data_IF_490614387018
#
_entry.id   IF_490614387018
#
_cell.length_a   1.000
_cell.length_b   1.000
_cell.length_c   1.000
_cell.angle_alpha   90.00
_cell.angle_beta   90.00
_cell.angle_gamma   90.00
#
_symmetry.space_group_name_H-M   'P 1'
#
loop_
_entity.id
_entity.type
_entity.pdbx_description
1 polymer ?
#
# COMPACT_ATOMS: atom_id res chain seq x y z
N UNK A 1 -16.34 5.19 9.19
CA UNK A 1 -15.02 5.77 8.80
C UNK A 1 -14.47 4.95 7.54
N UNK A 2 -14.37 5.28 6.21
CA UNK A 2 -13.78 4.08 4.96
C UNK A 2 -12.46 3.80 5.53
N UNK A 3 -11.89 2.68 5.38
CA UNK A 3 -10.51 2.07 5.47
C UNK A 3 -9.98 1.64 4.16
N UNK A 4 -8.70 2.58 4.29
CA UNK A 4 -7.78 1.92 2.95
C UNK A 4 -6.87 1.35 3.13
N UNK A 5 -6.41 0.21 2.01
CA UNK A 5 -4.87 -0.23 2.16
C UNK A 5 -3.65 0.21 1.00
N UNK A 6 -2.72 0.82 1.88
CA UNK A 6 -1.07 1.32 0.68
C UNK A 6 -0.60 0.54 0.72
N UNK A 7 -0.28 -0.49 0.40
CA UNK A 7 0.83 -1.21 0.32
C UNK A 7 2.26 -0.63 -0.59
N UNK A 8 3.03 -0.76 0.31
CA UNK A 8 4.73 -0.36 -0.41
C UNK A 8 5.22 -1.51 -0.57
N UNK A 9 6.03 -0.98 -1.55
CA UNK A 9 7.27 -1.88 -1.73
C UNK A 9 8.45 -1.40 -2.18
N UNK A 10 9.59 -1.60 -2.30
CA UNK A 10 11.32 -1.32 -2.26
C UNK A 10 10.80 -0.05 -3.89
N UNK A 11 11.39 0.98 -3.80
CA UNK A 11 11.18 1.58 -4.78
C UNK A 11 9.82 3.01 -5.12
N UNK A 12 9.43 2.31 -4.22
CA UNK A 12 7.76 3.51 -4.07
C UNK A 12 8.18 5.23 -4.16
N UNK A 13 7.28 5.58 -5.07
CA UNK A 13 7.39 6.95 -5.01
C UNK A 13 7.44 7.61 -3.90
N UNK A 14 8.32 8.30 -2.93
CA UNK A 14 8.17 9.08 -1.82
C UNK A 14 6.84 9.89 -1.24
N UNK A 15 7.20 10.74 -2.50
CA UNK A 15 6.69 11.95 -2.49
C UNK A 15 4.76 11.92 -2.84
N UNK A 16 4.49 10.78 -3.79
CA UNK A 16 2.93 10.38 -3.65
C UNK A 16 2.69 9.37 -2.70
N UNK A 17 3.45 8.41 -2.63
CA UNK A 17 2.69 7.66 -1.52
C UNK A 17 2.60 8.44 -0.22
N UNK A 18 3.48 9.35 0.58
CA UNK A 18 3.16 10.34 1.74
C UNK A 18 2.08 10.87 1.34
N UNK A 19 1.85 11.72 0.14
CA UNK A 19 1.05 12.51 -0.13
C UNK A 19 -0.20 12.11 0.23
N UNK A 20 -0.73 10.62 -0.83
CA UNK A 20 -1.78 10.13 -0.32
C UNK A 20 -2.16 9.69 1.05
N UNK A 21 -0.99 9.18 1.65
CA UNK A 21 -1.35 8.94 3.32
C UNK A 21 -1.65 10.14 3.84
N UNK A 22 -1.01 10.57 3.79
CA UNK A 22 -1.45 12.33 4.74
C UNK A 22 -2.75 12.65 4.20
N UNK A 23 -2.79 13.33 3.36
CA UNK A 23 -4.10 13.65 2.93
C UNK A 23 -5.38 13.28 2.82
N UNK A 24 -4.96 11.41 2.75
CA UNK A 24 -6.55 10.72 3.38
C UNK A 24 -6.94 10.80 4.80
N UNK A 25 -5.31 10.61 5.49
CA UNK A 25 -5.41 10.70 7.14
C UNK A 25 -6.39 11.92 7.43
N UNK A 26 -5.88 12.85 7.16
CA UNK A 26 -5.96 14.14 7.24
C UNK A 26 -8.02 14.81 6.83
N UNK A 27 -8.56 13.60 5.73
CA UNK A 27 -9.56 13.75 5.55
C UNK A 27 -10.51 12.86 6.14
N UNK A 28 -10.00 11.97 7.25
CA UNK A 28 -10.85 10.91 8.29
C UNK A 28 -10.78 9.80 7.30
N UNK A 29 -10.25 9.26 6.36
CA UNK A 29 -9.79 7.62 6.13
C UNK A 29 -8.81 6.85 6.89
N UNK A 30 -9.09 6.09 7.85
CA UNK A 30 -8.22 5.13 8.33
C UNK A 30 -7.65 4.61 7.31
N UNK A 31 -6.22 4.71 7.48
CA UNK A 31 -5.22 4.80 5.75
C UNK A 31 -3.93 3.15 6.95
N UNK A 32 -4.30 2.29 6.21
CA UNK A 32 -3.38 1.50 6.85
C UNK A 32 -1.63 1.61 5.84
N UNK A 33 -0.85 1.49 5.89
CA UNK A 33 0.44 1.46 5.18
C UNK A 33 1.20 0.03 5.46
N UNK A 34 1.05 -1.07 4.19
CA UNK A 34 1.46 -2.21 4.85
C UNK A 34 2.80 -2.61 3.86
N UNK A 35 3.75 -3.07 4.37
CA UNK A 35 5.21 -3.48 3.85
C UNK A 35 4.75 -4.88 2.87
N UNK A 36 5.02 -4.70 1.57
CA UNK A 36 5.26 -6.23 0.84
C UNK A 36 6.18 -7.00 1.16
N UNK A 37 7.56 -6.38 1.45
CA UNK A 37 8.77 -7.15 1.76
C UNK A 37 9.36 -7.08 3.37
N UNK A 38 8.83 -5.95 3.66
CA UNK A 38 9.31 -6.19 5.41
C UNK A 38 8.35 -4.53 5.98
N UNK A 39 8.80 -4.46 7.30
CA UNK A 39 8.34 -3.24 7.76
C UNK A 39 8.79 -2.17 7.24
N UNK A 40 10.17 -2.30 7.14
CA UNK A 40 10.94 -0.78 6.64
C UNK A 40 10.90 -0.90 4.99
N UNK A 41 10.68 0.13 4.62
CA UNK A 41 10.53 0.01 2.87
C UNK A 41 11.37 1.29 2.57
N UNK A 42 12.44 1.18 1.33
CA UNK A 42 13.22 1.82 0.81
C UNK A 42 12.29 2.34 -0.31
N UNK A 43 11.99 3.91 -0.26
CA UNK A 43 11.57 4.41 -1.45
C UNK A 43 12.72 4.71 -2.75
N UNK A 44 12.47 5.00 -4.03
CA UNK A 44 13.11 5.58 -5.22
C UNK A 44 14.58 6.36 -4.95
N UNK A 45 14.07 7.57 -3.48
CA UNK A 45 14.76 8.51 -3.47
C UNK A 45 15.78 8.03 -1.93
N UNK A 46 15.41 6.47 -1.62
CA UNK A 46 16.11 6.45 -0.40
C UNK A 46 15.86 6.84 0.93
N UNK A 47 14.73 7.32 0.79
CA UNK A 47 13.81 7.49 1.93
C UNK A 47 13.67 6.41 2.58
N UNK A 48 13.48 6.03 3.59
CA UNK A 48 13.32 4.75 4.39
C UNK A 48 11.72 5.16 5.35
N UNK A 49 10.42 3.98 5.02
CA UNK A 49 9.36 4.75 5.63
C UNK A 49 9.40 3.12 6.86
N UNK A 50 8.67 3.47 7.82
CA UNK A 50 8.31 2.20 8.50
C UNK A 50 6.99 2.04 8.14
N UNK A 51 5.91 0.76 7.86
CA UNK A 51 4.86 0.46 7.74
C UNK A 51 4.16 0.23 9.03
N UNK A 52 3.06 0.38 9.18
CA UNK A 52 2.27 -0.10 10.19
C UNK A 52 2.27 -1.51 10.22
N UNK A 53 2.32 -2.54 9.38
CA UNK A 53 2.10 -3.71 9.33
C UNK A 53 2.94 -4.39 8.61
N UNK A 54 3.10 -5.81 7.89
CA UNK A 54 3.04 -6.46 6.71
C UNK A 54 1.64 -6.90 5.98
N UNK A 55 1.60 -6.96 4.72
CA UNK A 55 1.08 -7.09 3.93
C UNK A 55 0.09 -8.84 4.43
N UNK A 56 1.15 -9.65 4.81
CA UNK A 56 0.80 -10.90 4.69
C UNK A 56 -0.08 -10.97 5.64
N UNK A 57 -0.04 -10.10 6.72
CA UNK A 57 -0.97 -10.13 7.95
C UNK A 57 -2.59 -9.96 7.97
N UNK A 58 -2.69 -9.09 6.71
CA UNK A 58 -3.90 -8.22 6.67
C UNK A 58 -5.21 -9.58 6.83
N UNK A 59 -6.37 -9.09 6.78
CA UNK A 59 -7.63 -9.33 6.28
C UNK A 59 -7.65 -8.01 5.45
N UNK A 60 -7.89 -8.50 4.11
CA UNK A 60 -8.43 -7.73 2.92
C UNK A 60 -10.13 -7.66 2.99
N UNK A 61 -11.12 -8.23 3.65
CA UNK A 61 -12.43 -7.63 3.62
C UNK A 61 -12.07 -6.52 4.73
N UNK A 62 -11.33 -5.87 5.50
CA UNK A 62 -11.75 -5.18 6.21
C UNK A 62 -11.03 -3.62 5.53
N UNK A 63 -10.99 -4.48 4.38
CA UNK A 63 -10.60 -2.47 3.52
C UNK A 63 -12.07 -2.24 2.41
N UNK A 64 -12.00 -1.19 2.47
CA UNK A 64 -13.03 -0.56 1.20
C UNK A 64 -12.27 -0.27 0.12
N UNK A 65 -10.94 0.08 -0.25
CA UNK A 65 -10.01 0.70 -1.26
C UNK A 65 -8.87 -0.08 -1.08
N UNK A 66 -7.94 -0.23 -1.87
CA UNK A 66 -6.77 -0.19 -2.00
C UNK A 66 -5.83 0.75 -3.47
N UNK A 67 -4.78 1.89 -2.31
CA UNK A 67 -4.20 2.19 -3.55
C UNK A 67 -2.62 2.48 -3.40
N UNK A 68 -2.55 1.87 -4.69
CA UNK A 68 -0.97 1.53 -5.28
C UNK A 68 -0.34 3.18 -5.54
N UNK A 69 0.74 3.28 -4.87
CA UNK A 69 1.74 4.58 -5.22
C UNK A 69 2.08 4.23 -6.25
N UNK A 70 3.14 5.23 -6.75
CA UNK A 70 3.74 5.22 -8.21
C UNK A 70 4.88 5.18 -7.74
N UNK A 71 6.25 4.87 -8.71
CA UNK A 71 7.32 4.79 -8.81
C UNK A 71 7.83 3.25 -9.54
N UNK A 72 8.40 3.37 -10.84
CA UNK A 72 8.69 2.17 -11.69
C UNK A 72 8.78 1.01 -10.63
N UNK A 73 10.35 1.46 -9.86
CA UNK A 73 10.90 0.07 -9.38
C UNK A 73 9.75 -0.17 -8.55
N UNK A 74 8.92 0.53 -7.39
CA UNK A 74 7.71 0.42 -6.68
C UNK A 74 6.69 -0.72 -7.11
N UNK A 75 6.32 -0.07 -8.53
CA UNK A 75 5.31 -1.03 -9.33
C UNK A 75 5.74 -2.08 -9.72
N UNK A 76 6.42 -2.50 -10.39
CA UNK A 76 7.39 -3.50 -10.99
C UNK A 76 6.84 -4.70 -9.48
N UNK A 77 7.54 -4.33 -8.86
CA UNK A 77 7.79 -5.05 -7.42
C UNK A 77 5.92 -5.57 -6.75
N UNK A 78 5.55 -4.54 -6.88
CA UNK A 78 3.71 -4.76 -6.61
C UNK A 78 3.43 -5.31 -7.45
N UNK A 79 3.43 -5.12 -8.64
CA UNK A 79 2.81 -6.20 -10.01
C UNK A 79 3.25 -7.85 -9.98
N UNK A 80 4.25 -7.53 -9.74
CA UNK A 80 5.65 -9.13 -9.21
C UNK A 80 4.85 -10.04 -7.73
N UNK A 81 4.40 -9.41 -7.27
CA UNK A 81 3.77 -9.89 -5.30
C UNK A 81 2.94 -10.33 -6.20
N UNK A 82 2.74 -11.95 -5.68
CA UNK A 82 1.67 -12.75 -5.34
C UNK A 82 0.59 -12.47 -4.45
N UNK A 83 0.82 -11.84 -3.24
CA UNK A 83 0.16 -11.40 -2.65
C UNK A 83 -0.82 -10.18 -3.02
N UNK A 84 0.19 -9.21 -3.47
CA UNK A 84 -0.58 -8.16 -3.91
C UNK A 84 -1.79 -8.35 -5.15
N UNK A 85 -1.48 -9.34 -5.83
CA UNK A 85 -1.99 -9.64 -7.26
C UNK A 85 -3.50 -10.40 -6.61
N UNK A 86 -3.38 -11.10 -5.17
CA UNK A 86 -4.28 -12.36 -5.02
C UNK A 86 -5.19 -10.59 -4.21
N UNK A 87 -4.84 -10.02 -3.22
CA UNK A 87 -5.31 -9.12 -3.28
C UNK A 87 -6.83 -8.20 -3.99
N UNK A 88 -5.33 -7.86 -5.28
CA UNK A 88 -6.35 -6.83 -6.21
C UNK A 88 -7.57 -7.70 -6.72
N UNK A 89 -7.20 -8.99 -6.90
CA UNK A 89 -8.14 -9.88 -7.61
C UNK A 89 -9.62 -9.89 -6.48
N UNK A 90 -9.34 -10.29 -5.29
CA UNK A 90 -10.34 -10.46 -4.31
C UNK A 90 -10.72 -9.02 -4.03
N UNK A 91 -10.33 -8.24 -4.37
CA UNK A 91 -11.14 -6.56 -4.19
C UNK A 91 -12.00 -6.49 -5.52
N UNK A 92 -11.46 -6.68 -6.61
CA UNK A 92 -12.64 -6.64 -7.77
C UNK A 92 -13.98 -7.86 -7.51
N UNK A 93 -13.48 -9.27 -7.11
CA UNK A 93 -14.64 -9.51 -7.20
C UNK A 93 -15.50 -9.38 -6.11
N UNK A 94 -15.47 -8.08 -4.58
CA UNK A 94 -16.05 -7.87 -4.44
C UNK A 94 -16.86 -6.86 -4.46
N UNK A 95 -16.25 -6.34 -5.53
CA UNK A 95 -16.85 -4.63 -6.03
C UNK A 95 -15.95 -3.72 -5.54
N UNK A 96 -14.85 -3.88 -5.19
CA UNK A 96 -14.20 -2.79 -4.50
C UNK A 96 -12.80 -1.74 -5.29
#
# INVERSE_FOLDING_TARGET
MPKMLVPLAEGFEEVEAITIIDVCRRGGIDVTVAGVTGITIKGGQGIKVSADCLLDSLDIDNFDMITLPGGLAGTLVLSESENVQSILKQMKEQGK
#
